data_IF_829639341665
#
_entry.id   IF_829639341665
#
_cell.length_a   1.000
_cell.length_b   1.000
_cell.length_c   1.000
_cell.angle_alpha   90.00
_cell.angle_beta   90.00
_cell.angle_gamma   90.00
#
_symmetry.space_group_name_H-M   'P 1'
#
loop_
_entity.id
_entity.type
_entity.pdbx_description
1 polymer ?
#
# COMPACT_ATOMS: atom_id res chain seq x y z
N UNK A 1 3.45 11.64 5.92
CA UNK A 1 2.80 12.18 4.71
C UNK A 1 1.95 11.63 3.92
N UNK A 2 1.27 12.57 3.32
CA UNK A 2 1.02 11.35 2.19
C UNK A 2 -0.62 12.33 2.02
N UNK A 3 -1.83 11.67 1.23
CA UNK A 3 -3.00 12.42 0.69
C UNK A 3 -4.02 12.75 1.23
N UNK A 4 -5.25 13.51 1.06
CA UNK A 4 -6.31 13.84 2.33
C UNK A 4 -6.96 13.12 3.14
N UNK A 5 -7.18 11.67 1.98
CA UNK A 5 -8.19 10.00 2.56
C UNK A 5 -6.62 9.53 2.73
N UNK A 6 -5.52 9.50 2.83
CA UNK A 6 -4.44 8.30 3.00
C UNK A 6 -4.67 7.79 4.60
N UNK A 7 -4.65 6.02 3.98
CA UNK A 7 -4.63 5.71 5.19
C UNK A 7 -3.35 5.17 5.91
N UNK A 8 -2.39 5.79 5.64
CA UNK A 8 -0.85 5.56 6.01
C UNK A 8 -0.58 6.74 7.18
N UNK A 9 -1.18 7.80 7.38
CA UNK A 9 -1.18 9.07 7.65
C UNK A 9 -2.20 8.85 9.57
N UNK A 10 -3.39 8.08 9.15
CA UNK A 10 -4.29 7.75 10.25
C UNK A 10 -3.52 6.68 10.69
N UNK A 11 -2.66 5.79 10.45
CA UNK A 11 -2.23 4.51 11.10
C UNK A 11 -1.09 5.09 12.08
N UNK A 12 -0.39 6.12 11.34
CA UNK A 12 0.53 7.05 12.13
C UNK A 12 0.49 7.51 13.16
N UNK A 13 -0.93 8.48 13.42
CA UNK A 13 -1.39 9.15 14.26
C UNK A 13 -2.00 7.81 15.60
N UNK A 14 -2.38 6.75 14.88
CA UNK A 14 -2.90 6.45 15.48
C UNK A 14 -1.67 5.52 16.96
N UNK A 15 -0.85 5.21 15.99
CA UNK A 15 0.33 4.40 16.80
C UNK A 15 1.03 5.53 17.47
N UNK A 16 1.10 7.15 17.24
CA UNK A 16 1.83 7.76 17.71
C UNK A 16 1.00 8.12 19.71
N UNK A 17 -0.05 8.16 19.17
CA UNK A 17 -1.35 8.70 19.92
C UNK A 17 -0.96 7.56 21.21
N UNK A 18 -1.22 6.14 20.62
CA UNK A 18 -1.17 4.80 21.16
C UNK A 18 0.85 4.83 22.19
N UNK A 19 1.80 5.40 21.50
CA UNK A 19 3.14 5.49 22.25
C UNK A 19 3.16 6.44 23.14
N UNK A 20 2.06 7.30 23.12
CA UNK A 20 2.33 8.89 23.78
C UNK A 20 3.27 10.09 23.14
N UNK A 21 3.61 9.78 22.25
CA UNK A 21 4.35 10.24 21.06
C UNK A 21 3.40 11.46 20.34
N UNK A 22 4.06 12.77 20.24
CA UNK A 22 3.13 13.60 19.65
C UNK A 22 3.08 13.60 17.77
N UNK A 23 2.57 13.68 17.29
CA UNK A 23 2.39 13.73 15.92
C UNK A 23 1.75 14.77 15.00
N UNK A 24 2.96 14.82 13.90
CA UNK A 24 2.54 15.86 13.27
C UNK A 24 2.39 15.57 11.58
N UNK A 25 1.23 15.63 10.81
CA UNK A 25 1.27 15.20 9.64
C UNK A 25 1.14 16.09 8.33
N UNK A 26 1.64 15.50 7.44
CA UNK A 26 1.88 16.85 6.39
C UNK A 26 0.40 15.53 5.16
N UNK A 27 -0.84 16.72 4.60
CA UNK A 27 -1.32 15.95 4.16
C UNK A 27 -1.62 17.10 2.43
N UNK A 28 -1.78 16.40 1.52
CA UNK A 28 -1.63 17.52 0.51
C UNK A 28 -2.54 16.69 -0.45
N UNK A 29 -3.04 17.48 -1.60
CA UNK A 29 -3.90 17.10 -2.31
C UNK A 29 -3.60 16.29 -3.66
N UNK A 30 -3.19 15.10 -3.67
CA UNK A 30 -2.80 14.13 -4.69
C UNK A 30 -3.99 13.25 -5.50
N UNK A 31 -5.51 14.03 -5.13
CA UNK A 31 -6.42 13.19 -6.63
C UNK A 31 -7.02 14.45 -7.14
N UNK A 32 -7.33 14.33 -8.50
CA UNK A 32 -8.19 15.90 -8.73
C UNK A 32 -9.25 15.10 -8.59
N UNK A 33 -9.48 15.17 -7.73
CA UNK A 33 -11.06 15.30 -6.84
C UNK A 33 -11.59 16.41 -5.59
N UNK A 34 -12.66 16.67 -5.81
CA UNK A 34 -13.12 18.02 -5.07
C UNK A 34 -14.75 17.71 -4.84
N UNK A 35 -14.45 16.59 -3.82
CA UNK A 35 -15.86 16.48 -3.04
C UNK A 35 -15.94 17.35 -1.64
N UNK A 36 -17.14 17.80 -1.27
CA UNK A 36 -17.38 18.93 -0.35
C UNK A 36 -17.13 18.75 1.10
N UNK A 37 -16.94 17.09 1.55
CA UNK A 37 -16.45 16.44 2.46
C UNK A 37 -15.10 15.70 2.50
N UNK A 38 -14.34 15.52 1.79
CA UNK A 38 -13.09 15.02 1.51
C UNK A 38 -11.89 15.61 2.46
N UNK A 39 -12.22 16.51 3.16
CA UNK A 39 -11.28 17.07 3.75
C UNK A 39 -11.67 16.69 5.42
N UNK A 40 -12.40 16.75 5.94
CA UNK A 40 -13.69 16.35 6.99
C UNK A 40 -13.99 15.28 7.40
N UNK A 41 -14.26 13.68 6.71
CA UNK A 41 -15.23 12.53 6.56
C UNK A 41 -13.56 11.63 6.53
N UNK A 42 -14.03 10.35 7.23
CA UNK A 42 -13.02 9.46 6.83
C UNK A 42 -11.56 9.35 7.44
N UNK A 43 -10.43 9.32 6.88
CA UNK A 43 -9.07 8.83 7.42
C UNK A 43 -8.53 10.28 7.73
N UNK A 44 -8.78 11.12 7.71
CA UNK A 44 -8.20 13.05 7.85
C UNK A 44 -8.73 13.25 9.38
N UNK A 45 -10.16 12.89 9.04
CA UNK A 45 -11.40 12.99 10.47
C UNK A 45 -10.64 12.33 11.84
N UNK A 46 -10.33 10.76 11.58
CA UNK A 46 -9.80 10.08 12.82
C UNK A 46 -8.71 10.61 12.94
N UNK A 47 -7.47 11.25 12.01
CA UNK A 47 -6.18 11.78 12.35
C UNK A 47 -6.00 12.71 13.55
N UNK A 48 -7.41 13.57 13.41
CA UNK A 48 -7.34 14.88 14.02
C UNK A 48 -8.49 14.21 15.44
N UNK A 49 -9.18 13.59 15.57
CA UNK A 49 -9.78 12.69 16.44
C UNK A 49 -8.25 12.38 17.27
N UNK A 50 -7.73 11.47 16.93
CA UNK A 50 -6.42 10.78 17.72
C UNK A 50 -5.31 12.06 18.24
N UNK A 51 -5.66 13.63 17.73
CA UNK A 51 -4.78 14.42 18.34
C UNK A 51 -3.38 14.84 17.51
N UNK A 52 -3.59 14.58 16.42
CA UNK A 52 -2.33 14.84 15.52
C UNK A 52 -2.79 15.99 14.97
N UNK A 53 -1.09 17.30 15.05
CA UNK A 53 -1.39 17.91 14.51
C UNK A 53 -1.16 18.16 12.56
N UNK A 54 -2.42 17.96 12.08
CA UNK A 54 -3.37 17.61 10.47
C UNK A 54 -2.70 18.67 9.85
N UNK A 55 -1.71 18.88 8.70
CA UNK A 55 -1.16 20.20 8.46
C UNK A 55 -1.69 19.89 6.66
N UNK A 56 -2.88 20.60 6.51
CA UNK A 56 -2.82 20.82 5.10
C UNK A 56 -2.14 21.68 4.33
N UNK A 57 -1.49 21.17 3.00
CA UNK A 57 -0.71 21.90 1.82
C UNK A 57 -1.43 21.63 0.61
N UNK A 58 -0.98 22.91 -0.23
CA UNK A 58 -1.82 22.89 -1.43
C UNK A 58 -1.18 21.98 -2.15
N UNK A 59 -0.04 21.45 -2.49
CA UNK A 59 0.65 20.87 -3.32
C UNK A 59 0.07 19.37 -3.79
N UNK A 60 0.43 19.33 -4.88
CA UNK A 60 0.01 17.52 -6.04
C UNK A 60 0.44 16.42 -5.57
N UNK A 61 0.17 15.60 -6.41
CA UNK A 61 0.71 14.07 -6.32
C UNK A 61 2.19 13.63 -6.73
N UNK A 62 3.09 13.45 -5.43
CA UNK A 62 3.94 12.59 -6.07
C UNK A 62 4.10 11.77 -5.13
N UNK A 63 5.43 11.32 -5.31
CA UNK A 63 5.78 9.72 -4.52
C UNK A 63 7.38 9.61 -3.79
N UNK A 64 7.86 11.12 -3.99
CA UNK A 64 9.40 10.94 -3.10
C UNK A 64 9.03 12.38 -2.43
N UNK A 65 10.64 12.65 -1.68
CA UNK A 65 10.42 13.75 -0.54
C UNK A 65 10.21 15.49 -1.10
N UNK A 66 9.20 15.81 -0.21
CA UNK A 66 8.70 17.05 -0.59
C UNK A 66 9.11 18.21 0.50
N UNK A 67 9.14 19.38 -0.03
CA UNK A 67 9.07 20.82 0.57
C UNK A 67 8.74 20.93 2.22
N UNK A 68 7.63 20.44 1.98
CA UNK A 68 6.21 20.59 2.99
C UNK A 68 6.76 19.93 3.61
N UNK A 69 7.47 17.97 3.85
CA UNK A 69 7.46 17.16 4.77
C UNK A 69 8.96 17.88 5.39
N UNK A 70 10.47 18.90 4.63
CA UNK A 70 11.70 19.06 5.26
C UNK A 70 10.91 20.33 6.27
N UNK A 71 9.89 21.51 6.12
CA UNK A 71 9.49 22.40 6.87
C UNK A 71 8.83 21.65 8.14
N UNK A 72 7.88 20.95 8.26
CA UNK A 72 7.40 20.25 8.86
C UNK A 72 8.49 19.51 9.98
N UNK A 73 9.34 18.68 9.86
CA UNK A 73 10.90 18.10 10.40
C UNK A 73 11.27 19.83 11.38
N UNK A 74 11.90 20.58 10.16
CA UNK A 74 11.89 21.72 10.45
C UNK A 74 11.39 22.06 12.15
N UNK A 75 10.51 22.57 12.22
CA UNK A 75 9.35 23.01 12.71
C UNK A 75 9.30 22.34 14.23
N UNK A 76 9.43 20.91 14.04
CA UNK A 76 9.30 19.87 15.52
C UNK A 76 10.93 20.52 15.73
N UNK A 77 12.00 20.45 15.36
CA UNK A 77 13.27 20.81 16.03
C UNK A 77 13.26 22.39 16.45
N UNK A 78 12.97 23.54 16.19
CA UNK A 78 12.90 24.52 16.63
C UNK A 78 11.67 24.64 17.45
N UNK A 79 10.48 23.41 17.71
CA UNK A 79 9.83 23.90 19.03
C UNK A 79 10.57 23.00 20.12
N UNK A 80 11.76 22.16 20.01
CA UNK A 80 12.71 21.72 20.58
C UNK A 80 12.14 20.23 20.84
N UNK A 81 11.24 19.65 19.74
CA UNK A 81 11.78 18.44 19.29
C UNK A 81 12.42 17.31 18.63
N UNK A 82 12.40 15.68 18.65
CA UNK A 82 13.10 15.12 17.55
C UNK A 82 12.43 14.59 16.94
N UNK A 83 11.76 14.83 15.32
CA UNK A 83 11.53 14.62 14.50
C UNK A 83 11.76 13.15 14.32
N UNK A 84 10.73 11.91 14.04
CA UNK A 84 11.24 10.66 13.35
C UNK A 84 10.40 10.46 12.00
N UNK A 85 10.86 10.59 10.88
CA UNK A 85 10.67 10.84 9.65
C UNK A 85 10.00 9.28 9.11
N UNK A 86 8.70 9.17 8.80
CA UNK A 86 8.43 8.37 8.60
C UNK A 86 7.79 8.85 6.88
N UNK A 87 8.39 7.89 5.85
CA UNK A 87 8.17 8.93 4.14
C UNK A 87 6.76 8.07 4.22
N UNK A 88 5.76 8.57 2.65
CA UNK A 88 4.54 7.97 2.03
C UNK A 88 4.60 6.63 2.05
N UNK A 89 3.65 6.12 2.57
CA UNK A 89 3.54 4.46 2.83
C UNK A 89 4.54 3.90 3.30
N UNK A 90 5.31 4.32 4.32
CA UNK A 90 6.36 3.68 5.05
C UNK A 90 7.87 3.05 3.72
N UNK A 91 7.12 3.50 2.19
CA UNK A 91 8.28 2.60 1.80
C UNK A 91 9.74 3.13 1.43
N UNK A 92 10.21 4.03 1.68
CA UNK A 92 11.27 4.52 1.32
C UNK A 92 12.00 4.64 2.71
N UNK A 93 11.33 4.20 3.52
CA UNK A 93 12.17 3.76 4.94
C UNK A 93 12.96 2.53 4.69
N UNK A 94 14.43 2.80 5.73
CA UNK A 94 15.39 1.43 5.19
C UNK A 94 14.67 -0.22 5.60
N UNK A 95 13.72 0.47 6.74
CA UNK A 95 13.05 -1.07 7.04
C UNK A 95 11.43 -1.17 6.38
N UNK A 96 11.03 -0.35 5.78
CA UNK A 96 9.46 -0.23 5.35
C UNK A 96 9.60 -1.89 4.43
N UNK A 97 10.09 -2.90 3.88
CA UNK A 97 9.48 -3.97 3.33
C UNK A 97 9.61 -4.79 4.51
N UNK A 98 10.03 -4.80 5.75
CA UNK A 98 10.55 -5.85 6.33
C UNK A 98 9.02 -6.19 6.93
N UNK A 99 8.55 -5.47 7.48
CA UNK A 99 7.01 -6.18 7.46
C UNK A 99 6.44 -6.99 6.60
N UNK A 100 6.43 -6.92 5.37
CA UNK A 100 5.98 -7.90 4.46
C UNK A 100 6.61 -9.37 4.30
N UNK A 101 8.54 -9.14 4.77
CA UNK A 101 8.93 -10.68 4.64
C UNK A 101 8.62 -11.11 5.74
N UNK A 102 8.13 -10.45 6.95
CA UNK A 102 7.39 -11.43 7.88
C UNK A 102 5.94 -11.57 7.43
N UNK A 103 4.90 -10.95 6.81
CA UNK A 103 4.11 -11.84 5.75
C UNK A 103 4.08 -13.05 5.27
N UNK A 104 4.83 -13.51 4.53
CA UNK A 104 5.22 -14.58 3.66
C UNK A 104 5.63 -15.33 4.70
N UNK A 105 6.64 -15.14 5.53
CA UNK A 105 6.52 -16.10 6.49
C UNK A 105 5.30 -16.70 7.91
N UNK A 106 4.23 -15.74 7.65
CA UNK A 106 3.40 -16.05 8.26
C UNK A 106 2.32 -17.05 7.62
N UNK A 107 2.54 -16.56 5.82
CA UNK A 107 1.37 -17.64 4.82
C UNK A 107 2.19 -18.28 5.00
N UNK A 108 3.42 -18.76 5.12
CA UNK A 108 4.28 -20.23 5.40
C UNK A 108 3.28 -20.95 6.29
N UNK A 109 3.42 -20.61 7.04
CA UNK A 109 3.50 -20.42 8.67
C UNK A 109 1.45 -21.36 8.83
N UNK A 110 0.86 -20.27 7.90
CA UNK A 110 -0.76 -20.24 8.03
C UNK A 110 -0.45 -21.83 6.73
N UNK A 111 -0.02 -22.04 5.67
CA UNK A 111 0.03 -23.06 4.95
C UNK A 111 0.03 -24.44 5.31
N UNK A 112 1.00 -24.60 6.41
CA UNK A 112 1.14 -25.78 7.06
C UNK A 112 -0.02 -26.28 7.98
N UNK A 113 -0.91 -25.55 8.84
CA UNK A 113 -1.40 -25.46 9.88
C UNK A 113 -2.97 -25.74 8.89
N UNK A 114 -3.18 -25.32 7.55
CA UNK A 114 -4.22 -25.72 6.57
C UNK A 114 -4.13 -26.46 6.00
N UNK A 115 -3.37 -27.20 5.57
CA UNK A 115 -2.86 -27.96 4.92
C UNK A 115 -2.30 -28.19 2.92
N UNK A 116 -2.83 -27.00 2.89
CA UNK A 116 -2.60 -26.67 1.68
C UNK A 116 -1.50 -25.78 1.07
N UNK A 117 -1.07 -24.85 -0.32
CA UNK A 117 -0.67 -23.99 -0.18
C UNK A 117 -1.42 -23.12 -1.34
N UNK A 118 -1.12 -21.67 -1.08
CA UNK A 118 -1.54 -20.90 -2.41
C UNK A 118 -0.83 -20.71 -3.12
N UNK A 119 -1.04 -20.27 -4.32
CA UNK A 119 -0.56 -20.63 -5.81
C UNK A 119 -0.22 -19.34 -6.25
N UNK A 120 -1.24 -18.54 -5.90
CA UNK A 120 -0.58 -16.85 -6.15
C UNK A 120 -1.25 -15.76 -4.65
N UNK A 121 -0.89 -14.79 -5.06
CA UNK A 121 -1.10 -13.70 -3.83
C UNK A 121 -1.51 -12.34 -4.47
N UNK A 122 -2.67 -12.24 -4.68
CA UNK A 122 -2.95 -10.68 -5.50
C UNK A 122 -2.93 -9.30 -4.38
N UNK A 123 -2.26 -8.67 -5.01
CA UNK A 123 -1.73 -7.51 -3.75
C UNK A 123 -1.72 -5.80 -4.46
N UNK A 124 -2.53 -5.10 -3.97
CA UNK A 124 -2.46 -3.89 -4.17
C UNK A 124 -1.40 -2.87 -4.52
N UNK A 125 -0.77 -2.47 -5.32
CA UNK A 125 0.78 -1.62 -5.36
C UNK A 125 0.23 -0.06 -5.52
N UNK A 126 1.26 0.71 -4.58
CA UNK A 126 1.24 2.29 -5.05
C UNK A 126 2.54 2.52 -4.79
N UNK A 127 3.25 2.61 -3.22
CA UNK A 127 4.50 3.00 -2.90
C UNK A 127 5.40 1.91 -2.69
N UNK A 128 5.10 0.56 -2.75
CA UNK A 128 5.58 -0.40 -3.41
C UNK A 128 6.18 -1.06 -2.14
N UNK A 129 6.90 -0.75 -0.85
CA UNK A 129 7.15 -1.67 -0.30
C UNK A 129 6.25 -2.78 0.94
N UNK A 130 5.12 -2.97 0.76
CA UNK A 130 3.78 -3.90 0.62
C UNK A 130 4.30 -5.16 -0.42
N UNK A 131 4.48 -4.80 -1.61
CA UNK A 131 4.83 -5.82 -2.62
C UNK A 131 5.97 -6.19 -2.82
N UNK A 132 7.08 -5.30 -1.91
CA UNK A 132 8.42 -5.75 -2.70
C UNK A 132 8.78 -6.50 -1.00
N UNK A 133 8.32 -6.29 -0.35
CA UNK A 133 8.48 -7.47 1.25
C UNK A 133 7.86 -8.79 0.96
N UNK A 134 6.66 -8.87 0.10
CA UNK A 134 6.19 -10.12 -0.27
C UNK A 134 6.93 -10.90 -1.29
N UNK A 135 7.72 -10.16 -2.09
CA UNK A 135 8.60 -10.37 -3.37
C UNK A 135 10.08 -11.20 -2.62
N UNK A 136 10.21 -10.52 -1.68
CA UNK A 136 11.81 -11.29 -1.42
C UNK A 136 11.23 -12.33 -0.12
N UNK A 137 10.08 -12.31 0.88
CA UNK A 137 9.62 -13.27 1.48
C UNK A 137 9.31 -14.37 0.75
N UNK A 138 8.46 -14.22 -0.26
CA UNK A 138 8.25 -15.59 -1.23
C UNK A 138 9.73 -16.05 -1.84
N UNK A 139 10.56 -15.19 -2.08
CA UNK A 139 11.75 -15.34 -2.96
C UNK A 139 12.36 -16.65 -2.31
N UNK A 140 12.39 -16.62 -0.82
CA UNK A 140 12.50 -17.73 -0.24
C UNK A 140 12.22 -18.91 -0.19
N UNK A 141 10.78 -19.25 -0.71
CA UNK A 141 10.29 -20.61 -1.30
C UNK A 141 9.88 -20.51 -3.20
N UNK A 142 10.92 -19.72 -3.57
CA UNK A 142 11.15 -19.66 -5.15
C UNK A 142 9.67 -19.05 -5.23
N UNK A 143 8.70 -18.22 -4.79
CA UNK A 143 7.13 -17.72 -5.19
C UNK A 143 7.76 -16.62 -5.45
N UNK A 144 8.48 -15.76 -5.84
CA UNK A 144 8.15 -14.29 -6.00
C UNK A 144 6.91 -13.71 -7.09
N UNK A 145 7.53 -14.59 -7.85
CA UNK A 145 6.73 -14.14 -9.36
C UNK A 145 5.42 -14.63 -9.40
N UNK A 146 4.93 -15.30 -8.08
CA UNK A 146 3.39 -15.54 -7.68
C UNK A 146 2.84 -14.80 -6.78
N UNK A 147 3.78 -13.29 -6.87
CA UNK A 147 2.93 -11.98 -6.31
C UNK A 147 2.66 -11.17 -7.01
N UNK A 148 0.99 -11.14 -7.38
CA UNK A 148 0.64 -10.31 -8.51
C UNK A 148 0.21 -9.15 -7.77
N UNK A 149 1.38 -7.99 -8.22
CA UNK A 149 1.10 -6.77 -7.58
C UNK A 149 -0.21 -6.04 -8.96
N UNK A 150 -1.25 -5.52 -8.18
CA UNK A 150 -2.12 -4.42 -8.93
C UNK A 150 -1.91 -2.91 -8.98
N UNK A 151 -1.25 -2.44 -9.75
CA UNK A 151 -1.22 -1.03 -9.66
C UNK A 151 -2.83 0.05 -9.41
N UNK A 152 -2.29 0.35 -8.39
CA UNK A 152 -3.44 1.96 -7.79
C UNK A 152 -2.51 3.16 -8.09
N UNK A 153 -1.14 3.26 -8.27
CA UNK A 153 -1.02 4.67 -8.63
C UNK A 153 -1.12 5.48 -9.76
N UNK A 154 -1.51 4.70 -11.19
CA UNK A 154 -1.66 5.02 -12.58
C UNK A 154 -0.14 5.31 -12.91
N UNK A 155 0.97 5.27 -12.59
CA UNK A 155 2.32 5.45 -12.80
C UNK A 155 3.33 4.19 -12.72
N UNK A 156 2.67 3.23 -13.46
CA UNK A 156 3.58 2.29 -13.31
C UNK A 156 4.80 1.81 -13.27
N UNK A 157 5.74 2.67 -14.22
CA UNK A 157 7.09 2.44 -14.22
C UNK A 157 7.55 2.97 -13.15
N UNK A 158 7.22 4.13 -12.72
CA UNK A 158 7.45 4.56 -10.88
C UNK A 158 7.43 3.69 -9.61
N UNK A 159 6.19 2.75 -9.69
CA UNK A 159 5.89 1.86 -9.40
C UNK A 159 6.70 0.72 -8.98
N UNK A 160 7.27 0.53 -10.20
CA UNK A 160 7.58 -1.19 -10.63
C UNK A 160 8.95 -0.78 -10.24
N UNK A 161 9.89 0.70 -10.73
CA UNK A 161 11.44 0.64 -10.42
C UNK A 161 11.37 0.97 -8.64
N UNK A 162 10.21 1.57 -7.59
CA UNK A 162 10.41 1.59 -6.59
C UNK A 162 9.67 0.17 -5.96
N UNK A 163 9.37 -0.38 -6.49
CA UNK A 163 9.07 -1.61 -5.61
C UNK A 163 10.26 -2.54 -5.94
N UNK A 164 11.19 -2.72 -6.98
CA UNK A 164 12.25 -3.59 -7.52
C UNK A 164 13.46 -2.56 -6.80
N UNK A 165 13.80 -1.68 -6.66
CA UNK A 165 14.82 -0.90 -5.19
C UNK A 165 14.71 -0.93 -4.00
N UNK A 166 12.87 -1.07 -3.70
CA UNK A 166 12.62 -1.84 -2.29
C UNK A 166 13.29 -2.91 -2.08
N UNK A 167 12.55 -3.69 -3.05
CA UNK A 167 12.56 -5.46 -2.96
C UNK A 167 14.14 -5.83 -3.09
N UNK A 168 14.92 -5.15 -3.49
CA UNK A 168 16.44 -5.60 -3.60
C UNK A 168 17.16 -5.09 -2.08
N UNK A 169 16.90 -3.37 -1.84
CA UNK A 169 17.43 -3.39 -0.29
C UNK A 169 17.08 -4.26 0.59
N UNK A 170 15.54 -4.17 0.61
CA UNK A 170 14.96 -5.57 1.54
C UNK A 170 15.81 -6.59 1.61
N UNK A 171 16.01 -7.22 0.42
CA UNK A 171 16.59 -8.58 0.71
C UNK A 171 18.07 -8.81 0.61
N UNK A 172 19.03 -7.62 0.35
CA UNK A 172 20.35 -7.35 1.36
C UNK A 172 20.08 -7.45 3.00
N UNK A 173 19.02 -6.36 3.30
CA UNK A 173 19.06 -6.37 5.12
C UNK A 173 18.55 -7.88 5.71
N UNK A 174 17.67 -8.93 5.09
CA UNK A 174 17.40 -10.01 5.39
C UNK A 174 18.32 -11.25 4.91
N UNK A 175 19.17 -10.48 4.31
CA UNK A 175 20.35 -11.25 3.77
C UNK A 175 19.98 -12.95 2.71
N UNK A 176 18.93 -12.67 2.11
CA UNK A 176 18.33 -13.29 1.07
C UNK A 176 18.93 -14.58 0.40
N UNK A 177 20.50 -14.18 -0.05
CA UNK A 177 21.03 -15.35 -0.27
C UNK A 177 20.68 -15.15 -1.85
N UNK A 178 20.01 -14.85 -2.37
CA UNK A 178 19.55 -14.69 -4.14
C UNK A 178 19.39 -12.59 -4.56
N UNK A 179 19.68 -12.80 -5.79
CA UNK A 179 19.65 -11.67 -6.68
C UNK A 179 17.85 -11.39 -6.51
N UNK A 180 17.34 -10.30 -6.46
CA UNK A 180 15.72 -10.19 -7.23
C UNK A 180 16.10 -9.02 -8.12
N UNK A 181 15.41 -9.85 -9.55
CA UNK A 181 15.68 -9.66 -10.56
C UNK A 181 14.34 -8.73 -10.99
N UNK A 182 14.35 -7.77 -12.18
CA UNK A 182 12.93 -7.41 -12.71
C UNK A 182 11.80 -8.60 -13.01
N UNK A 183 12.42 -9.90 -13.50
CA UNK A 183 11.38 -10.58 -13.59
C UNK A 183 10.70 -11.30 -12.16
N UNK A 184 11.43 -10.96 -11.15
CA UNK A 184 10.74 -11.53 -9.74
C UNK A 184 9.80 -10.63 -9.48
N UNK A 185 9.15 -9.49 -10.21
CA UNK A 185 8.66 -7.84 -9.64
C UNK A 185 7.31 -7.79 -10.94
N UNK A 186 6.24 -8.69 -10.52
CA UNK A 186 4.87 -8.78 -11.20
C UNK A 186 3.85 -7.64 -10.95
N UNK A 187 3.79 -7.11 -11.81
CA UNK A 187 2.79 -5.31 -11.71
C UNK A 187 2.08 -5.28 -13.26
N UNK A 188 0.72 -5.41 -12.45
CA UNK A 188 -0.13 -5.24 -13.39
C UNK A 188 -0.47 -4.14 -13.78
N UNK A 189 -1.08 -3.49 -15.02
CA UNK A 189 -1.18 -2.03 -15.05
C UNK A 189 -2.88 -1.31 -15.70
N UNK A 190 -3.04 -2.63 -15.90
CA UNK A 190 -4.67 -2.51 -16.38
C UNK A 190 -5.68 -1.88 -15.59
N UNK A 191 -5.50 -1.59 -14.36
CA UNK A 191 -6.96 -1.44 -13.85
C UNK A 191 -6.80 -0.16 -12.78
N UNK A 192 -5.35 0.63 -13.33
CA UNK A 192 -5.32 1.87 -12.23
C UNK A 192 -5.91 2.92 -13.11
N UNK A 193 -6.39 2.76 -14.14
CA UNK A 193 -6.48 4.09 -14.66
C UNK A 193 -8.44 4.66 -13.99
N UNK A 194 -8.29 5.88 -13.95
CA UNK A 194 -7.87 6.80 -14.74
C UNK A 194 -6.78 7.58 -14.25
N UNK A 195 -6.91 7.68 -12.74
CA UNK A 195 -6.04 8.36 -12.13
C UNK A 195 -5.40 7.58 -10.79
N UNK A 196 -4.40 8.18 -9.90
CA UNK A 196 -4.37 7.79 -8.45
C UNK A 196 -5.69 8.36 -7.88
N UNK A 197 -6.72 7.67 -7.03
CA UNK A 197 -7.48 7.86 -5.99
C UNK A 197 -8.62 8.08 -6.61
N UNK A 198 -8.90 8.26 -8.10
CA UNK A 198 -10.10 7.65 -8.72
C UNK A 198 -10.24 6.39 -9.22
N UNK A 199 -11.55 6.05 -9.02
CA UNK A 199 -12.30 4.44 -9.72
C UNK A 199 -12.63 4.81 -10.79
N UNK A 200 -12.67 3.19 -11.58
CA UNK A 200 -13.61 3.52 -12.80
C UNK A 200 -14.46 2.53 -12.72
N UNK A 201 -15.48 2.11 -13.52
CA UNK A 201 -16.73 1.41 -13.46
C UNK A 201 -16.68 0.07 -12.72
N UNK A 202 -15.29 -0.48 -13.37
CA UNK A 202 -14.86 -1.75 -12.84
C UNK A 202 -15.09 -1.79 -11.75
N UNK A 203 -13.86 -0.93 -10.84
CA UNK A 203 -13.53 -0.70 -9.85
C UNK A 203 -15.26 -0.57 -8.91
N UNK A 204 -16.05 -0.07 -9.01
CA UNK A 204 -17.26 0.29 -8.81
C UNK A 204 -17.89 -1.06 -8.91
N UNK A 205 -17.84 -1.64 -9.62
CA UNK A 205 -18.65 -2.88 -10.16
C UNK A 205 -17.77 -4.56 -9.10
N UNK A 206 -16.45 -4.32 -9.07
CA UNK A 206 -15.52 -5.34 -8.05
C UNK A 206 -16.06 -4.48 -6.49
N UNK A 207 -16.25 -3.98 -6.21
CA UNK A 207 -16.45 -2.84 -4.79
C UNK A 207 -18.00 -4.11 -4.37
N UNK A 208 -18.98 -3.69 -5.43
CA UNK A 208 -20.31 -4.44 -5.21
C UNK A 208 -20.13 -5.48 -5.18
N UNK A 209 -19.85 -6.57 -6.05
CA UNK A 209 -19.52 -8.03 -6.54
C UNK A 209 -18.75 -8.28 -4.47
N UNK A 210 -17.41 -7.98 -4.30
CA UNK A 210 -17.28 -8.27 -3.08
C UNK A 210 -18.12 -8.03 -1.63
N UNK A 211 -18.89 -6.91 -1.75
CA UNK A 211 -19.52 -6.65 -0.63
C UNK A 211 -21.06 -7.52 -1.22
N UNK A 212 -21.53 -7.63 -1.80
CA UNK A 212 -22.89 -8.01 -1.84
C UNK A 212 -22.65 -9.69 -1.70
N UNK A 213 -21.71 -10.54 -2.55
CA UNK A 213 -21.23 -11.94 -1.90
C UNK A 213 -20.44 -12.13 -0.58
N UNK A 214 -19.83 -11.50 -0.16
CA UNK A 214 -18.54 -11.91 0.95
C UNK A 214 -19.34 -10.70 2.25
N UNK A 215 -19.39 -9.80 2.08
CA UNK A 215 -19.98 -9.12 3.06
C UNK A 215 -18.61 -8.19 3.54
N UNK A 216 -17.60 -8.03 2.38
CA UNK A 216 -16.42 -7.40 2.64
C UNK A 216 -15.97 -6.42 1.63
N UNK A 217 -16.09 -5.00 2.52
CA UNK A 217 -15.88 -3.64 1.93
C UNK A 217 -14.35 -3.75 1.38
N UNK A 218 -14.53 -3.20 -0.17
CA UNK A 218 -13.28 -2.53 -0.34
C UNK A 218 -13.41 -1.10 -1.15
N UNK A 219 -12.37 -0.22 -0.62
CA UNK A 219 -12.46 0.89 -1.24
C UNK A 219 -11.74 1.46 -2.73
N UNK A 220 -12.33 3.07 -2.94
CA UNK A 220 -12.53 2.83 -4.73
C UNK A 220 -11.04 3.51 -4.74
N UNK A 221 -10.15 3.62 -4.16
CA UNK A 221 -8.28 4.12 -4.19
C UNK A 221 -7.74 2.89 -4.44
N UNK A 222 -7.67 1.78 -3.66
CA UNK A 222 -6.75 0.49 -3.80
C UNK A 222 -7.51 -0.50 -3.93
N UNK A 223 -7.98 -1.05 -2.79
CA UNK A 223 -8.66 -2.67 -2.98
C UNK A 223 -9.75 -2.99 -3.54
N UNK A 224 -10.62 -1.66 -4.21
CA UNK A 224 -11.39 -2.08 -5.22
C UNK A 224 -10.80 -2.41 -6.42
N UNK A 225 -9.33 -1.55 -6.42
CA UNK A 225 -8.71 -1.66 -8.04
C UNK A 225 -8.12 -3.38 -7.96
N UNK A 226 -7.61 -3.75 -6.78
CA UNK A 226 -6.75 -4.96 -6.64
C UNK A 226 -7.68 -6.16 -6.96
N UNK A 227 -8.92 -5.98 -6.44
CA UNK A 227 -10.32 -6.93 -6.14
C UNK A 227 -10.65 -6.83 -7.66
N UNK A 228 -10.91 -5.63 -8.52
CA UNK A 228 -11.47 -5.73 -9.89
C UNK A 228 -10.43 -6.32 -10.44
N UNK A 229 -9.10 -6.49 -10.31
CA UNK A 229 -7.70 -6.89 -11.15
C UNK A 229 -8.09 -8.34 -10.78
N UNK A 230 -8.26 -8.82 -9.73
CA UNK A 230 -8.34 -10.17 -9.55
C UNK A 230 -9.65 -10.92 -9.92
N UNK A 231 -10.38 -10.21 -9.99
CA UNK A 231 -12.23 -10.85 -10.48
C UNK A 231 -11.70 -11.10 -11.99
N UNK A 232 -11.40 -10.11 -12.68
CA UNK A 232 -11.01 -10.13 -13.92
C UNK A 232 -9.92 -11.08 -14.44
N UNK A 233 -8.90 -11.60 -13.61
CA UNK A 233 -7.80 -12.07 -14.52
C UNK A 233 -8.31 -13.89 -14.24
N UNK A 234 -9.37 -14.19 -13.03
CA UNK A 234 -10.54 -15.09 -13.00
C UNK A 234 -11.52 -14.93 -14.08
N UNK A 235 -12.17 -14.27 -14.32
CA UNK A 235 -13.10 -14.19 -15.32
C UNK A 235 -12.31 -14.86 -16.98
N UNK A 236 -11.20 -14.29 -17.08
CA UNK A 236 -10.60 -14.52 -18.33
C UNK A 236 -9.63 -15.68 -18.55
N UNK A 237 -9.57 -16.76 -17.15
CA UNK A 237 -8.99 -17.60 -17.35
C UNK A 237 -7.19 -17.64 -17.09
N UNK A 238 -6.97 -16.27 -16.51
CA UNK A 238 -5.75 -16.57 -16.19
C UNK A 238 -5.11 -17.18 -14.98
N UNK A 239 -5.79 -17.24 -14.16
CA UNK A 239 -5.56 -18.46 -13.41
C UNK A 239 -5.68 -20.00 -13.46
N UNK A 240 -5.10 -20.69 -13.53
CA UNK A 240 -5.09 -22.51 -14.25
C UNK A 240 -6.00 -22.68 -13.42
N UNK A 241 -6.71 -23.50 -13.54
CA UNK A 241 -7.78 -24.39 -13.07
C UNK A 241 -7.84 -25.11 -11.50
N UNK A 242 -8.88 -24.59 -10.53
CA UNK A 242 -8.42 -25.52 -9.28
C UNK A 242 -7.18 -24.53 -8.26
N UNK A 243 -6.60 -23.22 -9.14
CA UNK A 243 -5.55 -22.68 -8.59
C UNK A 243 -6.69 -21.68 -6.73
N UNK A 244 -5.25 -22.11 -5.74
CA UNK A 244 -5.80 -21.21 -4.58
C UNK A 244 -5.37 -19.93 -4.85
N UNK A 245 -5.75 -19.03 -5.19
CA UNK A 245 -5.06 -17.36 -5.21
C UNK A 245 -5.94 -16.74 -3.26
N UNK A 246 -4.34 -16.33 -2.83
CA UNK A 246 -4.98 -15.64 -1.57
C UNK A 246 -5.17 -13.56 -2.11
N UNK A 247 -5.90 -13.64 -1.66
CA UNK A 247 -6.50 -12.07 -1.94
C UNK A 247 -5.95 -11.03 -0.59
N UNK A 248 -4.91 -10.19 -0.80
CA UNK A 248 -4.11 -9.63 0.40
C UNK A 248 -5.02 -8.45 0.87
N UNK A 249 -6.28 -8.20 1.50
CA UNK A 249 -6.88 -7.04 1.85
C UNK A 249 -6.23 -6.24 2.29
N UNK A 250 -5.38 -4.89 2.23
CA UNK A 250 -4.54 -4.36 3.08
C UNK A 250 -5.63 -3.23 3.84
N UNK A 251 -6.57 -3.31 3.89
CA UNK A 251 -7.78 -1.89 4.61
C UNK A 251 -8.17 -1.23 3.40
N UNK A 252 -7.99 0.05 3.90
CA UNK A 252 -8.94 1.33 3.00
C UNK A 252 -10.24 1.72 3.09
N UNK A 253 -10.75 0.72 3.81
CA UNK A 253 -12.21 0.80 3.89
C UNK A 253 -12.97 2.65 4.28
N UNK A 254 -12.15 2.80 5.05
CA UNK A 254 -12.65 4.28 6.01
C UNK A 254 -12.54 5.45 4.61
#
# INVERSE_FOLDING_TARGET
IGGIQVNHTRQVAAVAAHLGMKCVLVQENWVNYSDAVYDRVGNIEMSRIMGADVRLDAAGFDIGIRPSWEKAMNDVVARGGKPFPIPAGCSEHPYGGLGFVGFAEEVREQEKQLGFKFDYIVVCSVTGSTQAGMVVGFAADGRPKNVIGIDASAKPEKTKAQILRIARHTAELVELGREITEDDVVLDTRFAYPEYGLPNEGTLEAIRLCGSLEGVLTDPVYEGKSMHGMIEMVRRGEFPEGSKVLYVHLGGVP
#
